data_IF_608293497284
#
_entry.id   IF_608293497284
#
_cell.length_a   1.000
_cell.length_b   1.000
_cell.length_c   1.000
_cell.angle_alpha   90.00
_cell.angle_beta   90.00
_cell.angle_gamma   90.00
#
_symmetry.space_group_name_H-M   'P 1'
#
loop_
_entity.id
_entity.type
_entity.pdbx_description
1 polymer ?
#
# COMPACT_ATOMS: atom_id res chain seq x y z
N UNK A 1 10.96 -22.86 6.12
CA UNK A 1 10.04 -22.93 7.36
C UNK A 1 9.29 -21.44 7.34
N UNK A 2 9.45 -20.05 6.67
CA UNK A 2 8.00 -19.22 6.21
C UNK A 2 7.04 -19.35 5.87
N UNK A 3 7.38 -20.01 4.85
CA UNK A 3 6.23 -20.23 3.81
C UNK A 3 5.45 -21.12 4.19
N UNK A 4 5.98 -22.21 5.05
CA UNK A 4 4.98 -23.56 5.74
C UNK A 4 4.18 -23.22 6.71
N UNK A 5 4.97 -22.72 7.38
CA UNK A 5 4.43 -21.60 8.81
C UNK A 5 2.72 -20.67 8.28
N UNK A 6 3.04 -19.86 7.08
CA UNK A 6 2.25 -19.23 6.32
C UNK A 6 1.10 -20.19 6.03
N UNK A 7 1.21 -21.14 5.12
CA UNK A 7 0.33 -22.12 4.79
C UNK A 7 -0.67 -22.87 5.77
N UNK A 8 0.28 -23.42 6.86
CA UNK A 8 -0.81 -23.86 8.08
C UNK A 8 -1.16 -23.09 8.80
N UNK A 9 -0.95 -21.59 9.35
CA UNK A 9 -1.74 -20.46 10.06
C UNK A 9 -3.05 -20.33 9.20
N UNK A 10 -3.56 -20.12 7.99
CA UNK A 10 -4.21 -20.02 7.13
C UNK A 10 -5.16 -21.64 6.52
N UNK A 11 -4.38 -22.62 6.38
CA UNK A 11 -5.45 -24.22 7.21
C UNK A 11 -5.82 -23.67 8.34
N UNK A 12 -5.42 -23.76 9.12
CA UNK A 12 -5.72 -23.19 10.72
C UNK A 12 -7.27 -22.20 10.40
N UNK A 13 -6.77 -21.36 10.20
CA UNK A 13 -7.70 -20.32 9.74
C UNK A 13 -9.19 -20.94 9.19
N UNK A 14 -9.00 -21.85 7.87
CA UNK A 14 -10.16 -22.00 7.57
C UNK A 14 -10.35 -23.25 8.50
N UNK A 15 -10.12 -24.43 8.90
CA UNK A 15 -10.49 -25.35 10.09
C UNK A 15 -11.23 -24.24 10.99
N UNK A 16 -11.06 -23.71 12.01
CA UNK A 16 -11.03 -22.94 13.24
C UNK A 16 -12.91 -22.34 12.50
N UNK A 17 -12.90 -21.72 11.14
CA UNK A 17 -14.17 -21.58 10.40
C UNK A 17 -14.89 -22.30 9.93
N UNK A 18 -14.47 -23.45 9.17
CA UNK A 18 -15.63 -24.60 9.47
C UNK A 18 -15.85 -25.52 10.46
N UNK A 19 -15.09 -25.78 11.61
CA UNK A 19 -15.49 -26.59 12.97
C UNK A 19 -16.45 -25.28 13.99
N UNK A 20 -15.87 -24.00 13.91
CA UNK A 20 -16.72 -23.23 14.16
C UNK A 20 -18.44 -22.85 13.79
N UNK A 21 -18.21 -22.76 12.34
CA UNK A 21 -19.45 -23.00 11.71
C UNK A 21 -20.79 -23.98 12.01
N UNK A 22 -20.03 -25.13 12.55
CA UNK A 22 -21.41 -26.22 12.80
C UNK A 22 -21.75 -26.19 14.06
N UNK A 23 -21.32 -24.90 15.43
CA UNK A 23 -21.55 -24.99 16.59
C UNK A 23 -22.83 -24.50 16.05
N UNK A 24 -23.93 -24.60 17.33
CA UNK A 24 -25.36 -23.69 17.26
C UNK A 24 -24.95 -22.57 17.83
N UNK A 25 -25.37 -20.97 17.25
CA UNK A 25 -24.69 -19.91 17.54
C UNK A 25 -23.95 -19.19 17.29
N UNK A 26 -22.63 -20.30 16.69
CA UNK A 26 -21.43 -19.58 16.09
C UNK A 26 -21.96 -18.98 14.69
N UNK A 27 -22.60 -19.31 13.95
CA UNK A 27 -23.02 -18.49 13.09
C UNK A 27 -23.36 -16.42 13.28
N UNK A 28 -23.84 -16.39 14.29
CA UNK A 28 -23.63 -15.14 14.98
C UNK A 28 -22.42 -14.41 14.95
N UNK A 29 -21.47 -14.72 15.47
CA UNK A 29 -20.25 -14.80 15.65
C UNK A 29 -19.61 -14.22 13.98
N UNK A 30 -19.56 -15.29 13.48
CA UNK A 30 -18.76 -15.11 12.37
C UNK A 30 -19.59 -14.40 11.09
N UNK A 31 -20.86 -14.44 11.25
CA UNK A 31 -21.19 -13.75 10.43
C UNK A 31 -22.03 -12.09 10.77
N UNK A 32 -21.53 -11.75 12.05
CA UNK A 32 -22.03 -10.62 12.33
C UNK A 32 -20.88 -9.54 13.13
N UNK A 33 -20.76 -10.39 14.20
CA UNK A 33 -19.45 -9.97 15.37
C UNK A 33 -18.62 -10.09 14.78
N UNK A 34 -18.00 -10.84 14.03
CA UNK A 34 -16.69 -10.86 13.83
C UNK A 34 -16.12 -9.57 12.15
N UNK A 35 -17.20 -9.84 11.27
CA UNK A 35 -17.18 -8.60 10.50
C UNK A 35 -17.24 -6.99 11.29
N UNK A 36 -18.24 -6.54 11.94
CA UNK A 36 -17.86 -5.41 12.61
C UNK A 36 -16.64 -5.18 13.36
N UNK A 37 -16.65 -6.69 13.98
CA UNK A 37 -14.70 -5.96 14.91
C UNK A 37 -14.03 -5.97 13.71
N UNK A 38 -13.96 -7.04 12.65
CA UNK A 38 -12.37 -6.72 11.77
C UNK A 38 -12.53 -5.68 11.10
N UNK A 39 -13.97 -4.53 10.77
CA UNK A 39 -14.20 -3.46 10.43
C UNK A 39 -13.57 -2.06 10.97
N UNK A 40 -13.56 -2.58 12.52
CA UNK A 40 -13.92 -1.46 13.70
C UNK A 40 -11.90 -1.47 13.64
N UNK A 41 -10.80 -2.53 13.45
CA UNK A 41 -10.05 -2.74 13.43
C UNK A 41 -9.50 -2.44 12.54
N UNK A 42 -10.05 -2.68 10.73
CA UNK A 42 -9.47 -2.31 9.62
C UNK A 42 -9.98 -0.69 10.03
N UNK A 43 -10.61 0.01 10.06
CA UNK A 43 -10.84 1.46 9.49
C UNK A 43 -9.96 2.42 10.92
N UNK A 44 -10.15 1.74 12.16
CA UNK A 44 -9.03 2.67 13.16
C UNK A 44 -7.85 2.48 12.92
N UNK A 45 -6.79 1.26 12.16
CA UNK A 45 -5.88 0.66 12.52
C UNK A 45 -5.37 1.61 11.17
N UNK A 46 -5.81 1.83 10.11
CA UNK A 46 -6.01 2.40 8.75
C UNK A 46 -5.72 4.02 8.85
N UNK A 47 -6.70 4.59 10.18
CA UNK A 47 -6.71 5.97 10.09
C UNK A 47 -5.46 5.95 10.70
N UNK A 48 -5.29 4.92 12.20
CA UNK A 48 -3.97 5.56 13.01
C UNK A 48 -2.67 5.53 12.13
N UNK A 49 -2.66 4.61 11.11
CA UNK A 49 -1.17 4.53 10.25
C UNK A 49 -1.36 5.87 9.52
N UNK A 50 -2.45 6.34 8.89
CA UNK A 50 -2.46 7.84 7.79
C UNK A 50 -1.70 8.61 8.47
N UNK A 51 -2.59 8.79 9.73
CA UNK A 51 -2.59 10.31 10.55
C UNK A 51 -0.98 10.23 11.34
N UNK A 52 -0.17 8.66 11.94
CA UNK A 52 1.16 8.90 12.08
C UNK A 52 2.06 9.06 11.04
N UNK A 53 2.03 8.79 9.52
CA UNK A 53 2.62 9.01 8.41
C UNK A 53 2.51 10.69 8.37
N UNK A 54 1.54 11.07 8.49
CA UNK A 54 1.07 12.46 8.35
C UNK A 54 1.88 13.70 9.30
N UNK A 55 1.68 12.83 10.86
CA UNK A 55 2.60 13.50 11.41
C UNK A 55 4.16 13.53 11.19
N UNK A 56 4.64 12.72 10.92
CA UNK A 56 6.23 12.45 10.45
C UNK A 56 6.04 13.62 10.05
N UNK A 57 7.81 14.35 10.33
CA UNK A 57 7.95 15.81 9.94
C UNK A 57 9.06 14.92 8.16
N UNK A 58 9.06 16.07 7.70
CA UNK A 58 9.82 15.90 6.18
C UNK A 58 10.80 17.07 6.32
N UNK A 59 11.83 17.43 7.04
CA UNK A 59 12.24 18.35 6.73
C UNK A 59 13.36 18.81 5.72
N UNK A 60 13.59 18.10 4.36
CA UNK A 60 14.18 18.40 3.41
C UNK A 60 12.96 17.61 2.04
N UNK A 61 13.30 18.12 1.27
CA UNK A 61 12.97 17.57 -0.05
C UNK A 61 13.71 16.61 -0.97
N UNK A 62 13.00 15.61 -0.35
CA UNK A 62 13.70 13.98 -1.16
C UNK A 62 12.99 12.95 -1.83
N UNK A 63 12.31 14.03 -2.76
CA UNK A 63 11.83 13.38 -3.86
C UNK A 63 13.06 12.22 -4.31
N UNK A 64 12.66 11.03 -5.25
CA UNK A 64 13.53 10.08 -6.10
C UNK A 64 13.37 10.91 -7.34
N UNK A 65 14.53 11.12 -8.18
CA UNK A 65 14.34 11.08 -9.88
C UNK A 65 15.31 10.35 -10.47
N UNK A 66 14.70 9.89 -11.43
CA UNK A 66 15.49 9.53 -12.60
C UNK A 66 15.92 9.49 -13.77
N UNK A 67 15.63 11.28 -13.78
CA UNK A 67 15.72 11.43 -15.14
C UNK A 67 16.02 13.20 -14.69
N UNK A 68 16.18 13.81 -15.98
CA UNK A 68 17.15 15.01 -16.30
C UNK A 68 15.99 16.04 -15.78
N UNK A 69 16.61 16.94 -14.53
CA UNK A 69 15.70 17.94 -13.27
C UNK A 69 15.80 19.34 -14.39
N UNK A 70 14.51 20.12 -14.29
CA UNK A 70 14.43 21.56 -14.58
C UNK A 70 16.05 22.50 -13.79
N UNK A 71 16.61 22.68 -15.17
CA UNK A 71 18.09 23.46 -15.18
C UNK A 71 18.19 24.21 -16.02
N UNK A 72 18.63 24.09 -17.05
CA UNK A 72 18.95 25.10 -18.07
C UNK A 72 17.96 25.23 -19.56
N UNK A 73 17.27 25.86 -20.38
CA UNK A 73 15.86 26.12 -20.70
C UNK A 73 16.86 25.19 -22.06
N UNK A 74 18.10 24.71 -22.38
CA UNK A 74 18.40 24.13 -23.61
C UNK A 74 18.15 22.46 -23.08
N UNK A 75 18.34 22.43 -22.22
CA UNK A 75 18.00 20.80 -21.31
C UNK A 75 16.87 20.10 -21.43
N UNK A 76 16.34 19.48 -22.37
CA UNK A 76 15.10 18.69 -22.32
C UNK A 76 14.71 18.34 -20.74
N UNK A 77 13.85 18.76 -19.82
CA UNK A 77 13.41 18.46 -18.63
C UNK A 77 12.07 17.12 -19.23
N UNK A 78 13.07 16.03 -18.02
CA UNK A 78 11.98 14.87 -17.77
C UNK A 78 11.01 14.95 -16.58
N UNK A 79 9.85 15.76 -17.39
CA UNK A 79 8.49 15.92 -16.41
C UNK A 79 8.31 15.41 -15.37
N UNK A 80 7.95 14.46 -15.99
CA UNK A 80 7.00 12.57 -14.80
C UNK A 80 8.46 12.09 -14.16
N UNK A 81 9.61 12.09 -14.36
CA UNK A 81 10.95 11.53 -13.26
C UNK A 81 11.23 12.76 -12.68
N UNK A 82 11.86 14.11 -12.38
CA UNK A 82 11.79 15.07 -11.96
C UNK A 82 11.10 16.42 -12.12
N UNK A 83 9.37 16.59 -11.29
CA UNK A 83 8.36 16.93 -11.38
C UNK A 83 9.02 18.14 -10.82
N UNK A 84 8.67 19.09 -11.59
CA UNK A 84 9.18 20.35 -10.75
C UNK A 84 7.36 21.32 -10.43
N UNK A 85 6.30 20.95 -11.10
CA UNK A 85 5.12 21.76 -10.43
C UNK A 85 4.32 20.30 -9.82
N UNK A 86 3.16 20.89 -9.32
CA UNK A 86 2.17 19.91 -8.56
C UNK A 86 1.55 18.86 -9.42
N UNK A 87 1.30 19.50 -10.62
CA UNK A 87 0.50 18.84 -11.96
C UNK A 87 1.42 17.73 -12.20
N UNK A 88 3.10 17.29 -12.30
CA UNK A 88 3.94 16.85 -13.01
C UNK A 88 3.95 15.77 -11.74
N UNK A 89 3.84 16.02 -10.25
CA UNK A 89 3.68 15.62 -9.24
C UNK A 89 2.54 14.69 -9.48
N UNK A 90 1.55 14.87 -9.54
CA UNK A 90 0.07 14.31 -9.38
C UNK A 90 0.43 13.35 -10.70
N UNK A 91 0.56 13.67 -11.49
CA UNK A 91 0.92 12.99 -12.60
C UNK A 91 1.72 11.73 -12.62
N UNK A 92 2.81 11.96 -12.06
CA UNK A 92 3.76 10.89 -11.47
C UNK A 92 2.98 9.75 -10.65
N UNK A 93 2.30 10.66 -9.81
CA UNK A 93 1.91 9.19 -8.82
C UNK A 93 0.44 8.51 -9.61
N UNK A 94 -0.27 9.69 -10.55
CA UNK A 94 -1.21 8.61 -11.15
C UNK A 94 -0.59 7.26 -12.48
N UNK A 95 0.17 7.54 -12.76
CA UNK A 95 0.92 6.42 -13.01
C UNK A 95 2.08 5.78 -12.68
N UNK A 96 2.06 5.76 -11.18
CA UNK A 96 2.99 4.93 -10.19
C UNK A 96 1.62 4.15 -9.59
N UNK A 97 0.22 4.69 -9.28
CA UNK A 97 -0.38 3.58 -8.48
C UNK A 97 -1.21 2.70 -9.85
N UNK A 98 -1.76 3.52 -11.24
CA UNK A 98 -2.85 3.20 -12.00
C UNK A 98 -1.65 1.71 -13.21
N UNK A 99 -0.42 2.26 -13.03
CA UNK A 99 0.33 1.52 -14.35
C UNK A 99 1.35 1.17 -13.81
N UNK A 100 2.02 1.38 -12.05
CA UNK A 100 3.13 1.05 -11.66
C UNK A 100 4.13 1.09 -12.28
N UNK A 101 4.30 2.65 -13.36
CA UNK A 101 5.20 2.75 -14.40
C UNK A 101 7.12 2.77 -13.72
N UNK A 102 7.13 2.85 -12.38
CA UNK A 102 8.53 2.77 -11.26
C UNK A 102 8.61 1.27 -12.44
N UNK A 103 8.22 0.02 -12.20
CA UNK A 103 8.44 -0.90 -11.84
C UNK A 103 8.49 -1.75 -13.75
N UNK A 104 7.54 -0.59 -14.53
CA UNK A 104 7.65 -0.78 -15.78
C UNK A 104 9.02 -0.80 -16.26
N UNK A 105 9.54 0.28 -16.06
CA UNK A 105 11.09 1.18 -16.08
C UNK A 105 12.33 0.52 -15.70
N UNK A 106 12.18 -0.80 -14.57
CA UNK A 106 13.12 -1.21 -14.20
C UNK A 106 13.83 -2.10 -14.44
N UNK A 107 15.09 -1.77 -14.97
CA UNK A 107 15.76 -2.81 -15.43
C UNK A 107 17.15 -3.56 -14.30
N UNK A 108 17.44 -5.11 -14.43
CA UNK A 108 18.34 -5.29 -13.55
C UNK A 108 19.39 -5.74 -14.08
N UNK A 109 20.60 -5.51 -13.46
CA UNK A 109 21.86 -5.74 -14.27
C UNK A 109 22.49 -7.44 -13.54
N UNK A 110 22.57 -7.94 -14.31
CA UNK A 110 23.24 -9.35 -14.26
C UNK A 110 24.54 -9.29 -14.40
N UNK A 111 25.59 -9.91 -13.99
CA UNK A 111 26.86 -10.14 -14.56
C UNK A 111 26.65 -11.93 -14.76
N UNK A 112 27.15 -12.48 -15.63
CA UNK A 112 26.96 -13.72 -16.94
C UNK A 112 28.26 -14.07 -16.28
N UNK A 113 28.70 -15.19 -16.68
CA UNK A 113 30.25 -16.04 -17.59
C UNK A 113 31.09 -14.83 -18.00
N UNK A 114 31.90 -14.06 -17.54
CA UNK A 114 32.79 -12.94 -18.39
C UNK A 114 32.46 -11.98 -17.70
N UNK A 115 32.88 -10.29 -18.37
CA UNK A 115 33.15 -8.99 -18.03
C UNK A 115 31.76 -8.63 -18.84
N UNK A 116 30.76 -9.13 -18.92
CA UNK A 116 29.85 -8.81 -19.62
C UNK A 116 28.47 -7.93 -18.30
N UNK A 117 28.01 -7.13 -18.56
CA UNK A 117 26.77 -7.03 -17.73
C UNK A 117 25.51 -6.98 -18.63
N UNK A 118 24.68 -7.56 -18.41
CA UNK A 118 23.28 -7.80 -19.01
C UNK A 118 22.37 -7.04 -18.52
N UNK A 119 21.10 -6.75 -18.95
CA UNK A 119 20.17 -5.60 -18.38
C UNK A 119 18.92 -6.21 -19.20
N UNK A 120 18.51 -7.20 -17.19
CA UNK A 120 16.67 -7.28 -17.78
C UNK A 120 15.86 -6.45 -17.39
N UNK A 121 14.82 -6.65 -18.49
CA UNK A 121 13.71 -5.79 -18.02
C UNK A 121 12.70 -6.80 -17.28
N UNK A 122 12.40 -6.30 -16.16
CA UNK A 122 11.29 -6.52 -14.97
C UNK A 122 9.91 -6.44 -15.34
N UNK A 123 9.47 -6.21 -17.17
CA UNK A 123 8.26 -6.52 -17.51
C UNK A 123 7.19 -7.24 -17.13
N UNK A 124 8.02 -8.48 -17.19
CA UNK A 124 6.88 -9.84 -16.84
C UNK A 124 6.49 -10.09 -15.34
N UNK A 125 7.25 -9.36 -14.53
CA UNK A 125 6.65 -8.75 -12.90
C UNK A 125 6.32 -7.77 -12.74
N UNK A 126 5.92 -6.43 -13.88
CA UNK A 126 5.04 -5.58 -14.17
C UNK A 126 3.71 -6.24 -14.76
N UNK A 127 3.28 -6.90 -15.82
CA UNK A 127 2.31 -7.94 -16.54
C UNK A 127 1.54 -8.37 -15.55
N UNK A 128 2.48 -9.23 -14.44
CA UNK A 128 1.56 -10.03 -13.38
C UNK A 128 1.21 -9.45 -12.14
N UNK A 129 2.01 -8.33 -11.78
CA UNK A 129 1.47 -7.23 -10.50
C UNK A 129 0.24 -6.25 -11.57
N UNK A 130 0.28 -6.22 -12.03
CA UNK A 130 -1.09 -5.70 -12.63
C UNK A 130 -2.08 -6.43 -12.81
N UNK A 131 -2.22 -7.50 -13.22
CA UNK A 131 -3.26 -8.61 -13.46
C UNK A 131 -3.71 -8.99 -11.81
N UNK A 132 -2.83 -9.10 -11.07
CA UNK A 132 -3.08 -9.56 -9.63
C UNK A 132 -3.95 -7.92 -9.07
N UNK A 133 -3.37 -7.06 -9.15
CA UNK A 133 -3.98 -5.67 -8.74
C UNK A 133 -5.56 -5.51 -8.97
N UNK A 134 -5.45 -5.39 -10.36
CA UNK A 134 -6.90 -5.15 -11.35
C UNK A 134 -7.77 -6.32 -10.86
N UNK A 135 -7.49 -7.16 -10.95
CA UNK A 135 -8.13 -8.43 -10.77
C UNK A 135 -8.68 -8.38 -9.11
N UNK A 136 -8.17 -8.31 -8.27
CA UNK A 136 -8.15 -7.47 -7.06
C UNK A 136 -8.77 -6.73 -6.72
N UNK A 137 -8.75 -5.58 -7.25
CA UNK A 137 -9.60 -4.44 -7.46
C UNK A 137 -11.41 -4.52 -7.98
N UNK A 138 -11.22 -5.14 -9.40
CA UNK A 138 -12.52 -5.16 -9.67
C UNK A 138 -13.13 -6.57 -8.96
N UNK A 139 -13.05 -7.33 -8.31
CA UNK A 139 -13.13 -8.33 -7.85
C UNK A 139 -14.07 -7.78 -6.32
N UNK A 140 -13.32 -6.61 -5.82
CA UNK A 140 -13.68 -5.91 -5.07
C UNK A 140 -15.28 -4.92 -5.39
N UNK A 141 -14.90 -4.46 -6.50
CA UNK A 141 -15.77 -3.53 -6.96
C UNK A 141 -16.93 -4.37 -7.31
N UNK A 142 -17.26 -5.33 -7.62
CA UNK A 142 -18.27 -6.51 -8.10
C UNK A 142 -18.80 -7.43 -6.45
N UNK A 143 -17.95 -7.21 -5.52
CA UNK A 143 -18.53 -7.54 -4.25
C UNK A 143 -19.68 -6.53 -3.64
N UNK A 144 -19.18 -5.04 -4.03
CA UNK A 144 -20.34 -3.91 -3.64
C UNK A 144 -21.63 -4.01 -3.87
N UNK A 145 -22.06 -5.14 -4.97
CA UNK A 145 -23.65 -5.75 -5.29
C UNK A 145 -24.40 -6.20 -4.45
N UNK A 146 -22.88 -7.01 -3.15
CA UNK A 146 -24.00 -7.60 -1.95
C UNK A 146 -24.10 -6.86 -1.29
N UNK A 147 -23.30 -5.54 -0.50
CA UNK A 147 -23.80 -4.49 -0.15
C UNK A 147 -25.01 -3.30 -0.31
N UNK A 148 -25.22 -3.51 -1.56
CA UNK A 148 -25.93 -2.58 -2.04
C UNK A 148 -27.34 -2.56 -2.68
N UNK A 149 -28.62 -2.21 -2.39
CA UNK A 149 -29.52 -1.96 -2.70
C UNK A 149 -30.82 -0.51 -2.62
N UNK A 150 -31.01 -0.15 -3.96
CA UNK A 150 -30.63 -0.85 -5.42
C UNK A 150 -29.42 -0.67 -5.60
N UNK A 151 -28.49 -1.98 -6.76
CA UNK A 151 -27.47 -1.93 -7.10
C UNK A 151 -26.99 -0.88 -7.85
N UNK A 152 -25.51 0.25 -8.13
CA UNK A 152 -25.40 1.06 -9.00
C UNK A 152 -25.47 0.54 -10.07
N UNK A 153 -25.34 1.12 -11.42
CA UNK A 153 -25.23 1.06 -12.46
C UNK A 153 -23.55 1.14 -12.85
N UNK A 154 -22.95 1.42 -12.49
CA UNK A 154 -21.65 1.54 -12.84
C UNK A 154 -20.97 0.47 -12.40
N UNK A 155 -21.35 -0.56 -10.77
CA UNK A 155 -21.04 -2.23 -10.65
C UNK A 155 -21.04 -3.46 -12.02
N UNK A 156 -22.80 -3.03 -12.51
CA UNK A 156 -23.60 -3.36 -13.60
C UNK A 156 -22.63 -3.87 -14.63
N UNK A 157 -22.14 -2.45 -14.90
CA UNK A 157 -20.72 -2.60 -16.35
C UNK A 157 -19.50 -3.26 -15.62
N UNK A 158 -18.72 -3.06 -14.69
CA UNK A 158 -17.85 -3.88 -14.51
C UNK A 158 -18.32 -5.13 -14.32
N UNK A 159 -19.42 -5.63 -13.55
CA UNK A 159 -19.67 -7.36 -14.06
C UNK A 159 -19.69 -7.93 -15.36
N UNK A 160 -20.38 -6.68 -16.29
CA UNK A 160 -20.02 -6.65 -17.51
C UNK A 160 -19.26 -7.35 -18.43
N UNK A 161 -18.34 -6.10 -18.43
CA UNK A 161 -16.61 -6.52 -18.84
C UNK A 161 -15.98 -7.62 -18.19
N UNK A 162 -16.14 -7.71 -16.88
CA UNK A 162 -15.84 -9.13 -16.36
C UNK A 162 -16.12 -10.49 -16.67
N UNK A 163 -16.94 -10.67 -16.96
CA UNK A 163 -18.08 -11.34 -17.71
C UNK A 163 -18.44 -12.00 -19.23
N UNK A 164 -17.59 -11.09 -19.53
CA UNK A 164 -17.22 -11.05 -21.17
C UNK A 164 -17.73 -11.61 -22.04
N UNK A 165 -16.66 -12.73 -21.98
CA UNK A 165 -16.42 -14.26 -22.81
C UNK A 165 -17.82 -14.92 -22.47
N UNK A 166 -18.58 -14.95 -21.52
CA UNK A 166 -19.66 -15.84 -21.10
C UNK A 166 -19.56 -17.44 -21.21
N UNK A 167 -18.22 -17.53 -20.77
CA UNK A 167 -18.12 -19.03 -20.75
C UNK A 167 -18.83 -19.85 -19.73
N UNK A 168 -19.29 -20.50 -19.37
CA UNK A 168 -20.05 -21.55 -18.59
C UNK A 168 -21.54 -21.15 -18.21
N UNK A 169 -21.61 -21.81 -17.12
CA UNK A 169 -23.49 -21.65 -16.32
C UNK A 169 -22.94 -21.88 -14.85
N UNK A 170 -22.85 -21.11 -14.00
CA UNK A 170 -22.97 -19.05 -14.16
C UNK A 170 -21.59 -19.33 -14.86
N UNK A 171 -21.78 -17.55 -15.43
CA UNK A 171 -20.47 -17.41 -16.25
C UNK A 171 -19.03 -16.99 -15.95
N UNK A 172 -17.84 -17.73 -16.06
CA UNK A 172 -16.93 -17.13 -15.45
C UNK A 172 -16.00 -15.80 -15.64
N UNK A 173 -15.66 -15.33 -14.49
CA UNK A 173 -14.94 -14.20 -14.55
C UNK A 173 -13.50 -13.95 -14.56
N UNK A 174 -13.21 -12.91 -15.44
CA UNK A 174 -11.49 -13.24 -15.81
C UNK A 174 -10.68 -12.75 -15.07
N UNK A 175 -11.24 -12.32 -13.83
CA UNK A 175 -10.85 -11.77 -13.18
C UNK A 175 -10.65 -12.63 -12.00
N UNK A 176 -11.31 -13.89 -11.69
CA UNK A 176 -11.20 -15.15 -10.34
C UNK A 176 -9.82 -15.73 -10.89
N UNK A 177 -9.74 -15.89 -12.12
CA UNK A 177 -8.72 -16.96 -12.62
C UNK A 177 -7.38 -15.83 -13.06
N UNK A 178 -7.90 -14.50 -12.98
CA UNK A 178 -6.50 -13.77 -12.91
C UNK A 178 -6.24 -13.61 -11.59
N UNK A 179 -6.83 -13.25 -10.78
CA UNK A 179 -6.27 -13.37 -9.52
C UNK A 179 -5.70 -14.47 -8.75
N UNK A 180 -6.47 -15.57 -9.32
CA UNK A 180 -5.17 -16.89 -8.71
C UNK A 180 -4.07 -16.98 -9.50
N UNK A 181 -3.96 -17.28 -10.97
CA UNK A 181 -2.70 -16.60 -11.82
C UNK A 181 -1.88 -16.11 -11.28
N UNK A 182 -1.87 -14.41 -10.58
CA UNK A 182 -1.96 -13.82 -10.22
C UNK A 182 -0.78 -14.22 -8.74
N UNK A 183 -1.79 -14.51 -7.91
CA UNK A 183 -1.37 -14.73 -6.72
C UNK A 183 -0.25 -16.25 -6.86
N UNK A 184 -0.26 -17.36 -7.55
CA UNK A 184 0.66 -18.23 -7.88
C UNK A 184 1.75 -17.86 -8.52
N UNK A 185 1.49 -16.69 -9.75
CA UNK A 185 2.97 -16.49 -9.93
C UNK A 185 4.04 -15.12 -9.08
N UNK A 186 3.34 -14.55 -8.38
CA UNK A 186 4.29 -13.87 -7.71
C UNK A 186 4.65 -14.30 -6.44
N UNK A 187 3.97 -15.31 -5.89
CA UNK A 187 4.12 -16.37 -4.73
C UNK A 187 5.20 -17.62 -5.24
N UNK A 188 5.07 -18.37 -6.53
CA UNK A 188 6.35 -19.03 -6.98
C UNK A 188 7.14 -17.96 -7.38
N UNK A 189 7.52 -16.28 -8.26
CA UNK A 189 8.60 -15.76 -7.70
C UNK A 189 9.21 -16.09 -6.48
N UNK A 190 8.11 -15.40 -5.47
CA UNK A 190 9.05 -15.19 -3.96
C UNK A 190 9.66 -16.54 -3.61
N UNK A 191 9.20 -17.90 -4.54
CA UNK A 191 10.12 -19.07 -3.90
C UNK A 191 11.32 -18.80 -5.06
N UNK A 192 11.14 -19.43 -6.16
CA UNK A 192 11.88 -19.61 -7.00
C UNK A 192 13.32 -18.45 -6.99
N UNK A 193 12.68 -17.54 -6.78
CA UNK A 193 13.83 -16.38 -6.78
C UNK A 193 14.96 -16.50 -5.68
N UNK A 194 16.21 -16.46 -5.60
CA UNK A 194 16.89 -16.82 -4.62
C UNK A 194 17.11 -15.62 -3.44
N UNK A 195 17.36 -14.43 -4.59
CA UNK A 195 17.58 -13.12 -3.50
C UNK A 195 16.13 -12.44 -2.68
N UNK A 196 14.98 -12.52 -3.76
CA UNK A 196 13.87 -12.43 -3.05
C UNK A 196 13.34 -13.26 -1.99
N UNK A 197 13.76 -14.81 -1.54
CA UNK A 197 13.47 -15.76 -0.96
C UNK A 197 14.11 -15.58 0.44
N UNK A 198 15.29 -14.89 -0.21
CA UNK A 198 16.26 -14.51 1.39
C UNK A 198 15.72 -13.23 2.27
N UNK A 199 15.36 -12.28 1.78
CA UNK A 199 15.12 -11.18 2.02
C UNK A 199 13.49 -11.45 2.55
N UNK A 200 12.65 -12.43 1.83
CA UNK A 200 11.02 -12.61 2.24
C UNK A 200 10.97 -13.18 4.06
N UNK A 201 10.13 -12.03 4.39
CA UNK A 201 9.51 -11.98 5.62
C UNK A 201 8.16 -12.81 5.87
N UNK A 202 7.74 -13.41 6.96
CA UNK A 202 6.36 -14.09 6.95
C UNK A 202 4.65 -13.38 6.61
N UNK A 203 5.05 -12.23 6.88
CA UNK A 203 4.64 -10.84 6.21
C UNK A 203 4.55 -10.83 4.86
N UNK A 204 5.36 -11.24 4.40
CA UNK A 204 5.32 -11.33 2.90
C UNK A 204 4.57 -13.05 1.98
N UNK A 205 4.48 -13.58 2.86
CA UNK A 205 4.10 -14.85 2.21
C UNK A 205 1.80 -14.97 3.18
N UNK A 206 2.42 -14.96 3.87
CA UNK A 206 1.22 -14.88 4.80
C UNK A 206 -0.19 -14.22 3.94
N UNK A 207 -0.08 -12.89 3.36
CA UNK A 207 -1.35 -12.32 2.98
C UNK A 207 -1.50 -12.93 1.53
N UNK A 208 -0.82 -13.35 1.13
CA UNK A 208 -1.02 -13.58 -0.24
C UNK A 208 -1.24 -15.09 -0.57
N UNK A 209 -1.05 -16.38 0.53
CA UNK A 209 -1.70 -17.72 0.67
C UNK A 209 -2.91 -16.80 1.16
N UNK A 210 -3.56 -15.91 2.28
CA UNK A 210 -4.52 -15.71 2.59
C UNK A 210 -5.42 -15.63 1.77
N UNK A 211 -5.06 -14.15 0.48
CA UNK A 211 -5.72 -13.77 -0.69
C UNK A 211 -5.79 -14.71 -1.99
N UNK A 212 -5.05 -15.88 -1.63
CA UNK A 212 -5.06 -17.38 -2.54
C UNK A 212 -6.62 -17.65 -2.21
N UNK A 213 -6.56 -17.94 -0.61
CA UNK A 213 -7.74 -19.33 -0.13
C UNK A 213 -8.91 -18.00 0.12
N UNK A 214 -8.64 -16.78 0.11
CA UNK A 214 -10.11 -16.16 -0.22
C UNK A 214 -10.68 -16.20 -1.28
N UNK A 215 -9.77 -16.51 -2.34
CA UNK A 215 -10.31 -16.12 -3.90
C UNK A 215 -10.68 -17.69 -4.59
N UNK A 216 -9.99 -18.63 -3.82
CA UNK A 216 -10.72 -20.21 -3.50
C UNK A 216 -11.75 -20.20 -3.16
N UNK A 217 -11.64 -20.14 -1.99
CA UNK A 217 -13.05 -20.26 -1.47
C UNK A 217 -14.34 -19.53 -1.56
N UNK A 218 -13.93 -18.20 -2.52
CA UNK A 218 -15.21 -17.36 -2.94
C UNK A 218 -15.39 -18.30 -4.79
N UNK A 219 -14.75 -18.79 -5.38
CA UNK A 219 -15.03 -19.64 -6.72
C UNK A 219 -15.50 -20.86 -6.44
N UNK A 220 -14.91 -21.25 -5.63
CA UNK A 220 -15.80 -23.05 -4.70
C UNK A 220 -17.07 -22.66 -4.34
N UNK A 221 -17.24 -20.97 -3.76
CA UNK A 221 -19.10 -21.14 -3.54
C UNK A 221 -19.57 -20.60 -4.79
N UNK A 222 -19.50 -19.79 -5.20
CA UNK A 222 -19.86 -19.28 -6.54
C UNK A 222 -20.19 -20.56 -7.47
N UNK A 223 -19.49 -21.27 -8.12
CA UNK A 223 -19.23 -22.38 -9.49
C UNK A 223 -19.41 -24.00 -8.90
N UNK A 224 -19.17 -24.22 -8.19
CA UNK A 224 -19.21 -25.44 -7.55
C UNK A 224 -19.80 -25.94 -6.18
N UNK A 225 -19.95 -25.37 -5.35
CA UNK A 225 -20.61 -25.53 -4.01
C UNK A 225 -22.02 -24.42 -3.99
N UNK A 226 -22.15 -24.22 -5.47
CA UNK A 226 -24.17 -22.89 -5.69
C UNK A 226 -25.07 -23.57 -4.83
N UNK A 227 -25.17 -24.94 -5.24
CA UNK A 227 -26.62 -25.81 -4.50
C UNK A 227 -26.85 -25.48 -3.34
N UNK A 228 -26.35 -24.88 -2.46
CA UNK A 228 -25.99 -25.62 -1.27
C UNK A 228 -26.18 -24.01 -0.35
N UNK A 229 -26.59 -22.91 -1.55
CA UNK A 229 -25.72 -21.29 -1.11
C UNK A 229 -27.21 -20.55 -0.99
N UNK A 230 -27.67 -20.18 -0.65
CA UNK A 230 -28.76 -18.82 -0.67
C UNK A 230 -27.83 -17.53 -0.91
N UNK A 231 -28.21 -16.93 -1.85
CA UNK A 231 -27.66 -16.04 -2.47
C UNK A 231 -28.34 -14.21 -1.76
N UNK A 232 -30.22 -15.05 -2.23
CA UNK A 232 -30.94 -13.82 -1.25
C UNK A 232 -30.67 -14.02 -0.33
N UNK A 233 -30.78 -14.47 0.89
CA UNK A 233 -29.99 -14.75 2.49
C UNK A 233 -28.75 -13.84 2.50
N UNK A 234 -27.59 -14.26 1.45
CA UNK A 234 -26.28 -14.15 1.60
C UNK A 234 -26.53 -12.13 1.72
N UNK A 235 -27.19 -11.58 0.29
CA UNK A 235 -27.03 -10.54 0.13
C UNK A 235 -28.55 -9.80 1.27
N UNK A 236 -29.25 -10.17 2.01
CA UNK A 236 -30.07 -9.96 2.84
C UNK A 236 -29.05 -9.77 4.44
N UNK A 237 -28.08 -10.43 4.30
CA UNK A 237 -27.44 -10.31 5.77
C UNK A 237 -26.04 -9.20 5.52
N UNK A 238 -25.66 -8.67 4.17
CA UNK A 238 -24.82 -8.78 3.69
C UNK A 238 -25.18 -6.81 3.91
N UNK A 239 -26.59 -6.38 3.12
CA UNK A 239 -27.20 -5.22 3.16
C UNK A 239 -28.09 -4.69 4.60
N UNK A 240 -28.30 -5.82 5.51
CA UNK A 240 -28.65 -5.90 7.09
C UNK A 240 -26.85 -5.52 8.15
N UNK A 241 -26.22 -5.84 7.48
CA UNK A 241 -24.68 -5.05 8.08
C UNK A 241 -24.48 -4.01 7.70
N UNK A 242 -24.22 -3.36 6.64
CA UNK A 242 -24.61 -1.96 6.77
C UNK A 242 -25.46 -1.28 6.89
N UNK A 243 -26.64 -1.67 7.01
CA UNK A 243 -27.85 -0.83 7.81
C UNK A 243 -27.84 -1.19 8.86
N UNK A 244 -27.16 -1.57 9.74
CA UNK A 244 -26.60 -1.84 11.05
C UNK A 244 -28.03 -2.69 11.82
N UNK A 245 -29.04 -3.52 10.89
CA UNK A 245 -29.74 -4.53 11.15
C UNK A 245 -29.46 -5.79 10.60
N UNK A 246 -28.51 -6.72 11.26
CA UNK A 246 -28.28 -7.88 11.01
C UNK A 246 -29.57 -9.05 11.00
N UNK A 247 -29.85 -9.63 10.02
CA UNK A 247 -30.89 -10.61 10.00
C UNK A 247 -29.96 -12.19 9.19
N UNK A 248 -29.95 -12.75 10.05
CA UNK A 248 -29.44 -14.20 9.81
C UNK A 248 -30.80 -15.09 9.31
N UNK A 249 -30.77 -15.23 7.87
CA UNK A 249 -31.89 -16.04 7.55
C UNK A 249 -31.43 -17.55 8.21
N UNK A 250 -32.25 -17.99 6.78
CA UNK A 250 -31.86 -19.68 7.01
C UNK A 250 -30.51 -20.30 6.77
N UNK A 251 -30.49 -21.28 6.86
CA UNK A 251 -29.05 -21.98 7.29
C UNK A 251 -28.15 -21.79 5.77
N UNK A 252 -27.28 -20.74 5.82
CA UNK A 252 -26.10 -20.38 5.06
C UNK A 252 -24.98 -21.87 5.07
N UNK A 253 -24.60 -22.49 3.75
CA UNK A 253 -23.52 -23.73 3.99
C UNK A 253 -22.15 -22.65 4.71
N UNK A 254 -21.71 -23.72 5.46
CA UNK A 254 -20.20 -23.02 6.07
C UNK A 254 -19.10 -22.77 5.11
N UNK A 255 -19.20 -22.89 3.44
CA UNK A 255 -18.18 -22.32 2.97
C UNK A 255 -18.49 -20.74 2.65
N UNK A 256 -19.59 -20.25 3.26
CA UNK A 256 -19.62 -18.93 3.38
C UNK A 256 -18.78 -18.64 4.44
N UNK A 257 -19.25 -19.10 5.47
CA UNK A 257 -18.43 -18.44 7.34
C UNK A 257 -17.11 -18.41 7.27
N UNK A 258 -16.18 -19.26 6.11
CA UNK A 258 -15.22 -19.97 5.82
C UNK A 258 -14.74 -18.34 5.29
N UNK A 259 -15.15 -18.04 3.83
CA UNK A 259 -14.44 -16.96 2.97
C UNK A 259 -14.96 -15.86 3.87
N UNK A 260 -16.22 -15.38 4.54
CA UNK A 260 -16.22 -14.19 5.51
C UNK A 260 -15.26 -14.61 6.45
N UNK A 261 -14.79 -15.32 7.33
CA UNK A 261 -13.80 -15.16 8.21
C UNK A 261 -12.45 -14.45 7.83
N UNK A 262 -12.04 -15.47 6.63
CA UNK A 262 -10.82 -15.30 5.80
C UNK A 262 -10.96 -14.22 5.73
N UNK A 263 -12.05 -13.06 4.82
CA UNK A 263 -11.94 -11.72 4.96
C UNK A 263 -11.57 -10.87 6.15
N UNK A 264 -12.61 -11.42 6.63
CA UNK A 264 -12.30 -11.10 8.42
C UNK A 264 -10.91 -10.44 8.53
N UNK A 265 -10.33 -11.57 8.83
CA UNK A 265 -8.68 -11.48 8.78
C UNK A 265 -8.13 -10.63 8.16
N UNK A 266 -8.36 -10.82 7.30
CA UNK A 266 -7.58 -9.83 5.80
C UNK A 266 -8.03 -8.35 6.45
N UNK A 267 -8.99 -8.24 6.65
CA UNK A 267 -9.09 -6.66 6.66
C UNK A 267 -8.48 -6.33 8.64
N UNK A 268 -8.60 -7.05 9.21
CA UNK A 268 -7.93 -7.31 10.59
C UNK A 268 -6.49 -7.15 10.61
N UNK A 269 -5.81 -7.87 9.54
CA UNK A 269 -4.43 -7.60 9.40
C UNK A 269 -4.11 -6.85 8.63
N UNK A 270 -4.82 -5.85 7.97
CA UNK A 270 -4.26 -5.13 6.87
C UNK A 270 -3.43 -4.19 7.40
N UNK A 271 -4.09 -3.35 8.30
CA UNK A 271 -3.47 -2.19 8.98
C UNK A 271 -2.24 -2.12 9.58
N UNK A 272 -1.69 -3.74 10.07
CA UNK A 272 -0.48 -4.04 10.54
C UNK A 272 0.04 -4.58 9.81
N UNK A 273 0.29 -4.54 8.21
CA UNK A 273 0.94 -5.51 6.99
C UNK A 273 1.40 -4.40 6.19
N UNK A 274 2.06 -5.31 5.04
CA UNK A 274 2.73 -4.70 3.75
C UNK A 274 1.59 -3.96 2.99
N UNK A 275 -0.17 -4.69 3.06
CA UNK A 275 -0.82 -4.20 2.58
C UNK A 275 -1.07 -2.85 2.55
N UNK A 276 -1.13 -2.18 3.88
CA UNK A 276 -1.04 -0.79 4.01
C UNK A 276 -0.76 0.47 2.73
N UNK A 277 1.00 -0.47 1.75
CA UNK A 277 0.82 0.28 0.70
C UNK A 277 -0.04 0.89 -0.21
N UNK A 278 -1.33 0.35 0.18
CA UNK A 278 -2.32 0.88 -0.59
C UNK A 278 -2.90 2.17 -0.18
N UNK A 279 -2.61 2.95 1.23
CA UNK A 279 -2.69 4.14 1.59
C UNK A 279 -1.13 4.72 1.77
N UNK A 280 -0.16 3.89 2.08
CA UNK A 280 0.87 4.45 2.05
C UNK A 280 1.79 5.33 1.03
N UNK A 281 1.35 4.78 -0.39
CA UNK A 281 1.98 5.23 -1.86
C UNK A 281 1.58 6.85 -1.65
N UNK A 282 0.40 7.24 -0.73
CA UNK A 282 0.80 8.48 -0.89
C UNK A 282 1.02 9.70 0.14
N UNK A 283 1.82 8.82 1.02
CA UNK A 283 2.38 9.86 2.34
C UNK A 283 3.96 9.38 1.84
N UNK A 284 4.69 9.18 0.96
CA UNK A 284 5.65 8.17 0.32
C UNK A 284 6.33 9.70 -0.23
N UNK A 285 7.21 10.79 0.85
CA UNK A 285 8.14 12.04 0.62
C UNK A 285 8.80 11.96 -0.72
N UNK A 286 9.61 10.75 -1.18
CA UNK A 286 10.03 10.79 -2.32
C UNK A 286 9.40 10.27 -3.53
N UNK A 287 8.08 10.17 -3.66
CA UNK A 287 7.40 10.19 -4.60
C UNK A 287 6.39 11.35 -4.91
N UNK A 288 5.99 12.08 -3.67
CA UNK A 288 4.78 13.10 -3.86
C UNK A 288 5.63 14.34 -3.50
N UNK A 289 6.21 14.47 -3.78
CA UNK A 289 7.83 15.93 -3.79
C UNK A 289 7.76 16.26 -5.08
N UNK A 290 8.04 17.59 -5.21
CA UNK A 290 8.12 18.58 -6.19
C UNK A 290 10.23 18.43 -6.20
N UNK A 291 10.84 18.62 -7.43
CA UNK A 291 11.98 18.23 -7.60
C UNK A 291 12.41 20.12 -7.48
N UNK A 292 12.17 21.06 -6.67
CA UNK A 292 12.38 22.33 -6.81
C UNK A 292 13.58 22.99 -5.78
N UNK A 293 14.18 21.90 -5.33
CA UNK A 293 15.28 22.58 -4.20
C UNK A 293 16.15 23.40 -5.00
N UNK A 294 16.06 23.48 -6.33
CA UNK A 294 17.36 24.52 -6.65
C UNK A 294 16.39 25.69 -6.83
N UNK A 295 15.38 26.23 -7.58
CA UNK A 295 14.35 27.33 -7.60
C UNK A 295 13.48 27.71 -6.29
N UNK A 296 13.40 27.34 -5.04
CA UNK A 296 12.73 27.82 -4.10
C UNK A 296 13.45 26.90 -2.71
N UNK A 297 13.58 27.91 -1.91
CA UNK A 297 14.48 27.94 -0.66
C UNK A 297 13.60 26.92 0.51
N UNK A 298 14.01 26.03 0.48
CA UNK A 298 12.85 25.47 1.62
C UNK A 298 13.48 25.47 2.84
N UNK A 299 13.24 25.66 4.25
CA UNK A 299 13.02 25.95 5.61
C UNK A 299 12.49 25.16 5.95
N UNK A 300 13.53 24.34 7.14
CA UNK A 300 13.28 23.49 7.99
C UNK A 300 12.40 24.11 9.06
N UNK A 301 10.95 23.76 9.11
CA UNK A 301 9.83 24.17 10.09
C UNK A 301 10.79 24.16 11.28
N UNK A 302 11.44 23.32 11.82
CA UNK A 302 12.17 22.52 12.97
C UNK A 302 13.56 23.20 13.47
N UNK A 303 14.18 24.59 12.47
CA UNK A 303 15.15 25.15 12.57
C UNK A 303 14.77 26.59 13.77
N UNK A 304 15.91 26.76 14.76
CA UNK A 304 15.47 27.46 15.95
C UNK A 304 15.49 28.90 15.38
N UNK A 305 14.83 29.89 16.18
CA UNK A 305 14.72 31.49 15.51
C UNK A 305 16.34 31.59 16.11
N UNK A 306 17.17 31.52 15.04
CA UNK A 306 18.85 31.77 15.00
C UNK A 306 18.70 33.54 15.16
N UNK A 307 18.32 34.36 15.86
CA UNK A 307 18.76 35.75 15.86
C UNK A 307 20.21 36.09 14.90
N UNK A 308 20.39 37.01 14.17
CA UNK A 308 21.49 37.69 13.74
C UNK A 308 22.00 38.22 14.82
N UNK A 309 23.53 37.37 14.94
CA UNK A 309 24.37 38.10 15.58
C UNK A 309 25.16 38.99 15.14
N UNK A 310 24.79 40.26 15.34
CA UNK A 310 25.18 41.45 14.42
C UNK A 310 26.50 41.57 14.67
N UNK A 311 27.71 41.92 14.00
CA UNK A 311 29.36 42.31 13.35
C UNK A 311 29.61 42.67 15.20
N UNK A 312 28.56 43.99 15.57
CA UNK A 312 29.16 45.13 16.31
C UNK A 312 28.85 44.02 17.89
N UNK A 313 28.02 43.28 18.06
CA UNK A 313 27.75 42.24 19.26
C UNK A 313 28.87 40.98 18.89
N UNK A 314 29.24 40.47 18.13
CA UNK A 314 30.07 39.35 17.82
C UNK A 314 31.54 39.96 18.02
N UNK A 315 31.49 41.30 17.88
CA UNK A 315 32.93 42.41 17.94
C UNK A 315 32.77 42.65 19.77
N UNK A 316 31.61 42.87 20.20
CA UNK A 316 31.63 43.21 21.54
C UNK A 316 32.21 41.82 22.80
N UNK A 317 31.83 40.95 21.99
CA UNK A 317 31.87 39.64 22.53
C UNK A 317 33.25 38.76 22.90
N UNK A 318 33.86 38.89 21.66
CA UNK A 318 34.97 38.64 21.30
C UNK A 318 36.24 39.52 20.94
N UNK A 319 35.96 40.71 21.20
CA UNK A 319 37.23 41.64 20.83
C UNK A 319 38.60 41.48 21.39
N UNK A 320 39.05 40.77 22.82
CA UNK A 320 39.68 40.97 22.98
C UNK A 320 40.90 39.19 22.20
N UNK A 321 40.47 38.58 21.63
CA UNK A 321 40.40 37.40 21.30
C UNK A 321 41.39 37.64 19.39
N UNK A 322 39.84 38.66 19.41
CA UNK A 322 40.20 39.15 17.88
C UNK A 322 41.40 40.18 18.23
N UNK A 323 41.70 41.23 18.87
CA UNK A 323 43.31 42.08 18.73
C UNK A 323 44.19 40.67 19.20
N UNK A 324 44.25 39.97 19.82
CA UNK A 324 45.21 38.77 20.24
C UNK A 324 45.54 38.04 19.01
N UNK A 325 44.81 38.04 18.14
CA UNK A 325 45.12 37.13 17.14
C UNK A 325 45.14 38.14 15.55
N UNK A 326 45.72 39.10 16.53
CA UNK A 326 45.74 40.12 14.83
C UNK A 326 44.59 40.19 13.63
N UNK A 327 43.19 40.14 14.28
CA UNK A 327 42.05 40.44 13.50
C UNK A 327 41.64 41.82 13.65
N UNK A 328 41.47 42.66 12.87
CA UNK A 328 40.83 44.04 12.36
C UNK A 328 39.48 44.14 13.07
N UNK A 329 39.48 45.17 14.22
CA UNK A 329 37.93 45.46 15.22
C UNK A 329 38.25 46.86 14.48
N UNK A 330 36.78 47.56 14.80
CA UNK A 330 35.90 48.81 14.25
C UNK A 330 36.29 49.43 16.11
N UNK A 331 36.07 48.95 17.49
CA UNK A 331 36.19 49.52 18.03
C UNK A 331 37.34 48.97 18.82
N UNK A 332 37.84 50.00 19.89
CA UNK A 332 39.30 49.93 20.79
C UNK A 332 38.81 49.31 21.86
N UNK A 333 39.57 48.38 22.19
CA UNK A 333 39.85 47.59 23.72
C UNK A 333 38.93 48.24 25.06
N UNK A 334 38.35 47.86 25.69
CA UNK A 334 38.72 48.99 27.05
C UNK A 334 39.62 48.61 27.85
N UNK A 335 39.56 49.67 28.35
CA UNK A 335 41.13 49.88 29.53
C UNK A 335 40.88 48.88 30.52
N UNK A 336 42.09 48.09 30.36
CA UNK A 336 41.82 46.90 31.20
C UNK A 336 41.47 48.08 32.99
N UNK A 337 40.34 47.14 33.56
CA UNK A 337 40.32 47.37 34.90
C UNK A 337 41.30 47.02 36.05
N UNK A 338 42.11 47.51 36.52
CA UNK A 338 43.74 47.48 36.91
C UNK A 338 43.02 46.39 38.15
N UNK A 339 43.05 45.17 38.17
CA UNK A 339 42.97 44.19 39.10
C UNK A 339 43.60 44.60 40.37
N UNK A 340 42.45 45.07 41.50
CA UNK A 340 42.87 45.69 42.97
C UNK A 340 43.24 43.82 43.68
#
# INVERSE_FOLDING_TARGET
MKYAFSFLAVIALVLIAWLGSQIPGMPYLFGVALPYLALMIFLGGFVYRVVHWAKSPVPFSIQTTCGQGKSLDFIKQDRLEAPNTTAEVVARMFLEIVCFRSLFRNTKSEIHDGPHITYESSKWLWVFALIFHYSFLVIVLRHLRLFLDPVPACVGWVEFIDGLFQIGAPTWYMTDIGLLAGCALLFGRRLITRHVRFISLVNDYFPLVLIFAIAITGILMRYFLRTDIDIVNIKQLTVGLVTFSPVIGAKIGAIFYIHVFLVCVLLAYFPFSKLMHMGGVFMSPTRNMKNNTRAVRHVNPWNPRILPHSYAGYEDEFREYMVENGIPVEKELPPKKDEE
#
